data_IF_030314580607
#
_entry.id   IF_030314580607
#
_cell.length_a   1.000
_cell.length_b   1.000
_cell.length_c   1.000
_cell.angle_alpha   90.00
_cell.angle_beta   90.00
_cell.angle_gamma   90.00
#
_symmetry.space_group_name_H-M   'P 1'
#
loop_
_entity.id
_entity.type
_entity.pdbx_description
1 polymer ?
#
# COMPACT_ATOMS: atom_id res chain seq x y z
N UNK A 1 67.67 -14.69 -8.30
CA UNK A 1 66.73 -14.77 -7.22
C UNK A 1 66.10 -14.05 -6.86
N UNK A 2 65.05 -13.08 -7.46
CA UNK A 2 63.93 -12.02 -7.50
C UNK A 2 63.61 -12.13 -6.12
N UNK A 3 63.44 -10.42 -5.61
CA UNK A 3 62.47 -10.24 -4.55
C UNK A 3 61.40 -9.72 -4.80
N UNK A 4 60.15 -10.38 -4.78
CA UNK A 4 59.11 -9.42 -5.16
C UNK A 4 58.64 -8.53 -3.47
N UNK A 5 58.58 -7.02 -3.92
CA UNK A 5 58.27 -6.53 -2.92
C UNK A 5 56.53 -6.77 -2.99
N UNK A 6 55.78 -7.01 -2.07
CA UNK A 6 54.78 -7.08 -1.42
C UNK A 6 53.95 -5.91 -1.76
N UNK A 7 52.98 -4.98 -2.33
CA UNK A 7 52.51 -3.72 -2.33
C UNK A 7 51.32 -3.79 -1.42
N UNK A 8 51.25 -2.74 -0.45
CA UNK A 8 50.46 -2.23 0.53
C UNK A 8 49.37 -1.84 0.07
N UNK A 9 48.12 -2.79 -0.05
CA UNK A 9 47.06 -2.48 -0.10
C UNK A 9 46.90 -1.42 0.70
N UNK A 10 46.30 0.00 0.47
CA UNK A 10 46.01 0.63 1.47
C UNK A 10 44.75 0.46 1.40
N UNK A 11 44.48 0.85 2.84
CA UNK A 11 43.04 0.77 3.42
C UNK A 11 42.08 1.22 3.15
N UNK A 12 40.59 1.24 2.76
CA UNK A 12 39.50 1.53 2.01
C UNK A 12 39.54 2.78 2.59
N UNK A 13 38.99 3.62 2.43
CA UNK A 13 38.82 4.86 3.32
C UNK A 13 37.15 4.35 3.66
N UNK A 14 36.64 4.50 5.11
CA UNK A 14 35.46 4.54 5.17
C UNK A 14 34.69 5.59 5.17
N UNK A 15 34.20 5.91 3.87
CA UNK A 15 32.94 6.30 3.21
C UNK A 15 32.18 6.30 4.13
N UNK A 16 31.16 7.55 5.00
CA UNK A 16 29.93 7.19 4.89
C UNK A 16 28.90 6.18 3.61
N UNK A 17 28.71 5.49 3.72
CA UNK A 17 27.82 4.40 2.69
C UNK A 17 26.82 5.42 2.92
N UNK A 18 26.29 6.70 2.31
CA UNK A 18 24.95 6.77 1.72
C UNK A 18 24.23 5.95 1.45
N UNK A 19 23.30 5.36 2.03
CA UNK A 19 22.43 4.15 1.31
C UNK A 19 21.41 5.10 0.40
N UNK A 20 22.14 4.42 -0.92
CA UNK A 20 21.32 4.34 -2.33
C UNK A 20 19.65 4.63 -1.74
N UNK A 21 19.06 5.55 -2.87
CA UNK A 21 17.88 5.92 -2.58
C UNK A 21 17.82 7.10 -1.32
N UNK A 22 18.88 7.48 -1.22
CA UNK A 22 19.19 8.70 0.00
C UNK A 22 18.66 7.95 1.14
N UNK A 23 18.69 6.94 1.33
CA UNK A 23 17.78 6.40 2.55
C UNK A 23 16.80 6.84 2.30
N UNK A 24 15.78 6.83 1.52
CA UNK A 24 14.14 7.23 1.60
C UNK A 24 13.68 6.23 0.53
N UNK A 25 12.00 6.11 1.22
CA UNK A 25 11.26 5.29 0.58
C UNK A 25 10.09 5.39 1.00
N UNK A 26 9.16 5.70 0.15
CA UNK A 26 7.54 5.70 -0.03
C UNK A 26 6.77 4.29 -0.37
N UNK A 27 6.56 3.93 0.63
CA UNK A 27 5.44 2.48 0.81
C UNK A 27 4.01 3.00 0.47
N UNK A 28 3.42 2.68 -0.34
CA UNK A 28 1.28 2.79 -0.88
C UNK A 28 1.06 1.52 -0.99
N UNK A 29 0.45 1.47 0.30
CA UNK A 29 -0.52 0.08 0.02
C UNK A 29 -1.75 0.27 -0.24
N UNK A 30 -2.26 -0.43 -0.95
CA UNK A 30 -4.03 -0.34 -2.00
C UNK A 30 -4.19 -1.09 -1.77
N UNK A 31 -5.27 -1.49 -0.67
CA UNK A 31 -6.03 -2.53 -0.16
C UNK A 31 -7.87 -2.50 -0.11
N UNK A 32 -8.22 -3.43 -0.96
CA UNK A 32 -9.60 -3.39 -1.16
C UNK A 32 -10.23 -3.57 0.14
N UNK A 33 -11.21 -2.98 0.32
CA UNK A 33 -12.52 -3.22 1.26
C UNK A 33 -14.12 -3.30 0.65
N UNK A 34 -13.68 -4.64 -0.83
CA UNK A 34 -14.59 -5.42 -0.95
C UNK A 34 -15.02 -6.89 -0.24
N UNK A 35 -16.02 -7.34 -0.53
CA UNK A 35 -16.60 -8.24 0.10
C UNK A 35 -15.66 -9.43 0.79
N UNK A 36 -14.71 -9.78 -0.43
CA UNK A 36 -14.22 -11.10 -0.95
C UNK A 36 -12.80 -10.58 0.42
N UNK A 37 -12.63 -9.61 0.57
CA UNK A 37 -11.16 -9.38 1.52
C UNK A 37 -10.87 -9.17 2.51
N UNK A 38 -12.29 -9.78 2.96
CA UNK A 38 -12.06 -9.55 4.93
C UNK A 38 -11.15 -11.07 5.55
N UNK A 39 -10.92 -12.37 4.67
CA UNK A 39 -9.98 -13.22 4.96
C UNK A 39 -9.03 -13.00 4.51
N UNK A 40 -8.96 -11.83 3.70
CA UNK A 40 -7.32 -11.53 3.11
C UNK A 40 -6.50 -10.41 3.79
N UNK A 41 -7.55 -9.98 4.18
CA UNK A 41 -6.98 -8.49 5.11
C UNK A 41 -6.38 -9.00 6.41
N UNK A 42 -7.46 -9.94 6.85
CA UNK A 42 -6.84 -11.26 8.28
C UNK A 42 -5.05 -12.14 8.17
N UNK A 43 -5.19 -12.31 6.78
CA UNK A 43 -3.70 -12.95 6.33
C UNK A 43 -2.99 -11.74 6.32
N UNK A 44 -3.48 -10.61 5.74
CA UNK A 44 -2.14 -9.24 5.57
C UNK A 44 -1.95 -9.19 6.71
N UNK A 45 -2.65 -8.87 8.03
CA UNK A 45 -2.61 -8.86 9.24
C UNK A 45 -1.43 -9.50 9.53
N UNK A 46 -1.49 -10.77 9.73
CA UNK A 46 -0.85 -12.32 9.96
C UNK A 46 0.88 -11.93 9.52
N UNK A 47 0.78 -11.28 8.04
CA UNK A 47 2.35 -11.14 7.59
C UNK A 47 2.78 -9.40 8.43
N UNK A 48 2.18 -8.88 9.09
CA UNK A 48 2.29 -7.03 9.49
C UNK A 48 3.75 -7.23 10.50
N UNK A 49 3.64 -8.62 11.23
CA UNK A 49 4.86 -8.36 12.25
C UNK A 49 6.10 -8.94 11.63
N UNK A 50 5.95 -9.20 10.31
CA UNK A 50 7.27 -9.48 9.64
C UNK A 50 7.51 -8.13 8.76
N UNK A 51 6.56 -7.33 8.45
CA UNK A 51 6.74 -5.97 7.70
C UNK A 51 7.00 -5.37 8.36
N UNK A 52 6.40 -5.04 9.73
CA UNK A 52 6.93 -3.95 10.85
C UNK A 52 8.70 -4.44 11.10
N UNK A 53 9.24 -5.58 11.37
CA UNK A 53 10.55 -6.01 11.09
C UNK A 53 11.15 -5.58 10.58
N UNK A 54 10.78 -5.93 8.88
CA UNK A 54 11.66 -5.30 8.00
C UNK A 54 12.18 -4.04 7.93
N UNK A 55 10.65 -3.42 8.54
CA UNK A 55 11.10 -1.56 8.52
C UNK A 55 11.91 -1.49 9.77
N UNK A 56 12.02 -2.22 11.12
CA UNK A 56 13.01 -2.19 12.24
C UNK A 56 14.41 -2.71 11.62
N UNK A 57 14.54 -3.11 10.97
CA UNK A 57 15.53 -3.97 11.50
C UNK A 57 16.35 -3.43 9.81
N UNK A 58 15.84 -3.81 8.33
CA UNK A 58 16.42 -4.10 7.51
C UNK A 58 16.63 -2.25 6.71
N UNK A 59 15.29 -1.58 7.12
CA UNK A 59 15.08 -0.07 6.76
C UNK A 59 15.07 0.98 8.40
N UNK A 60 15.80 0.03 9.61
CA UNK A 60 16.18 0.96 10.54
C UNK A 60 16.66 2.24 10.35
N UNK A 61 17.25 2.51 9.20
CA UNK A 61 18.74 3.80 8.79
C UNK A 61 17.67 4.83 7.54
N UNK A 62 16.79 4.14 7.27
CA UNK A 62 15.72 4.57 5.76
C UNK A 62 14.48 5.71 6.99
N UNK A 63 14.48 6.94 5.93
CA UNK A 63 13.47 7.88 6.47
C UNK A 63 12.36 7.28 5.16
N UNK A 64 11.53 6.60 5.96
CA UNK A 64 9.87 5.94 4.90
C UNK A 64 8.81 6.51 5.54
N UNK A 65 8.06 6.63 4.57
CA UNK A 65 6.26 6.94 4.62
C UNK A 65 5.61 5.51 4.30
N UNK A 66 4.51 5.30 4.71
CA UNK A 66 3.95 4.70 4.92
C UNK A 66 2.15 5.25 4.83
N UNK A 67 1.57 4.97 3.04
CA UNK A 67 0.38 5.48 3.68
C UNK A 67 -0.41 4.20 3.34
N UNK A 68 -1.78 4.02 3.50
CA UNK A 68 -2.48 3.09 3.41
C UNK A 68 -3.93 3.70 2.44
N UNK A 69 -4.37 2.95 1.39
CA UNK A 69 -5.87 3.89 0.94
C UNK A 69 -6.55 2.88 0.78
N UNK A 70 -7.89 3.10 0.30
CA UNK A 70 -8.75 2.23 0.20
C UNK A 70 -9.28 1.96 -1.26
N UNK A 71 -8.99 1.06 -1.78
CA UNK A 71 -9.40 0.51 -2.74
C UNK A 71 -10.54 -0.06 -3.31
N UNK A 72 -11.70 0.80 -2.92
CA UNK A 72 -12.93 0.29 -2.77
C UNK A 72 -13.80 1.94 -2.67
N UNK A 73 -14.14 1.97 -3.90
CA UNK A 73 -15.07 3.45 -3.74
C UNK A 73 -15.71 3.70 -2.16
N UNK A 74 -14.98 4.69 -1.61
CA UNK A 74 -15.63 5.34 -0.35
C UNK A 74 -16.97 5.24 -0.56
N UNK A 75 -18.22 4.84 0.31
CA UNK A 75 -19.41 4.73 0.18
C UNK A 75 -19.84 4.69 1.87
N UNK A 76 -19.42 5.69 2.51
CA UNK A 76 -20.49 5.75 3.86
C UNK A 76 -21.51 7.61 3.51
N UNK A 77 -22.00 7.02 2.43
CA UNK A 77 -22.76 8.43 2.46
C UNK A 77 -23.41 9.07 3.04
N UNK A 78 -23.83 8.83 4.32
CA UNK A 78 -24.13 9.13 5.51
C UNK A 78 -24.01 8.40 7.28
N UNK A 79 -24.17 9.37 8.10
CA UNK A 79 -24.25 8.75 9.52
C UNK A 79 -25.37 7.35 9.63
N UNK A 80 -26.09 7.55 8.95
CA UNK A 80 -27.56 7.10 9.08
C UNK A 80 -28.17 6.45 8.30
N UNK A 81 -26.81 5.57 7.41
CA UNK A 81 -27.01 4.77 6.27
C UNK A 81 -25.26 4.08 6.75
N UNK A 82 -25.45 3.02 7.16
CA UNK A 82 -24.41 1.75 7.55
C UNK A 82 -25.19 0.72 5.97
N UNK A 83 -23.87 0.74 4.67
CA UNK A 83 -24.40 -0.36 4.18
C UNK A 83 -23.97 -1.26 4.38
N UNK A 84 -24.72 -2.45 3.86
CA UNK A 84 -24.66 -3.99 4.43
C UNK A 84 -23.87 -4.36 5.35
N UNK A 85 -25.09 -4.95 6.11
CA UNK A 85 -24.20 -5.91 7.61
C UNK A 85 -24.37 -7.49 7.16
N UNK A 86 -24.87 -7.86 6.11
CA UNK A 86 -24.84 -9.45 5.37
C UNK A 86 -24.33 -9.86 4.29
N UNK A 87 -24.41 -10.57 3.72
CA UNK A 87 -24.66 -10.85 2.25
C UNK A 87 -25.82 -11.00 2.10
N UNK A 88 -26.86 -10.71 2.42
CA UNK A 88 -28.40 -10.47 2.02
C UNK A 88 -29.27 -9.50 2.31
N UNK A 89 -28.62 -8.95 3.37
CA UNK A 89 -29.41 -7.61 4.42
C UNK A 89 -28.77 -5.70 4.04
N UNK A 90 -29.88 -5.39 2.82
CA UNK A 90 -29.62 -3.42 3.15
C UNK A 90 -29.83 -3.27 4.25
N UNK A 91 -29.18 -2.40 5.10
CA UNK A 91 -29.15 -2.33 6.84
C UNK A 91 -29.34 -0.25 6.34
N UNK A 92 -30.65 0.18 6.46
CA UNK A 92 -30.96 1.34 6.91
C UNK A 92 -31.20 1.43 8.73
N UNK A 93 -30.66 2.21 8.96
CA UNK A 93 -30.38 2.49 10.55
C UNK A 93 -29.40 3.67 11.09
N UNK A 94 -29.50 4.74 11.60
CA UNK A 94 -28.86 5.88 12.21
C UNK A 94 -27.87 4.86 13.21
N UNK A 95 -26.32 5.13 12.84
CA UNK A 95 -24.94 4.64 13.15
C UNK A 95 -24.84 2.79 13.36
N UNK A 96 -23.07 2.29 13.43
CA UNK A 96 -22.83 1.35 12.97
C UNK A 96 -23.12 0.31 14.44
N UNK A 97 -23.84 1.29 15.25
CA UNK A 97 -23.58 0.47 16.72
C UNK A 97 -24.53 -1.27 16.66
N UNK A 98 -25.61 -1.12 15.44
CA UNK A 98 -26.38 -2.20 15.41
C UNK A 98 -25.82 -3.37 15.07
N UNK A 99 -23.98 -3.49 14.81
CA UNK A 99 -23.24 -4.25 13.86
C UNK A 99 -22.04 -4.43 14.35
N UNK A 100 -21.81 -4.35 15.60
CA UNK A 100 -20.29 -3.92 16.04
C UNK A 100 -19.27 -2.95 15.72
N UNK A 101 -20.30 -2.12 15.46
CA UNK A 101 -19.42 -1.02 15.60
C UNK A 101 -19.49 0.13 16.42
N UNK A 102 -18.70 0.79 17.13
CA UNK A 102 -18.64 1.53 18.28
C UNK A 102 -19.48 2.28 18.51
N UNK A 103 -20.49 2.49 19.91
CA UNK A 103 -21.20 3.67 20.21
C UNK A 103 -20.40 5.22 19.96
N UNK A 104 -19.68 5.03 19.73
CA UNK A 104 -18.47 6.69 19.95
C UNK A 104 -18.04 6.62 18.58
N UNK A 105 -18.15 6.03 17.27
CA UNK A 105 -17.66 6.33 16.30
C UNK A 105 -17.89 7.25 15.51
N UNK A 106 -17.28 8.30 15.60
CA UNK A 106 -17.21 9.79 14.99
C UNK A 106 -17.41 10.02 13.76
N UNK A 107 -18.67 9.25 13.37
CA UNK A 107 -19.43 9.67 11.99
C UNK A 107 -19.57 11.08 11.75
N UNK A 108 -20.14 11.50 12.57
CA UNK A 108 -20.69 13.38 12.09
C UNK A 108 -18.92 14.03 11.88
N UNK A 109 -18.15 13.54 12.59
CA UNK A 109 -16.79 14.69 12.64
C UNK A 109 -15.90 14.06 11.62
N UNK A 110 -16.40 12.77 11.12
CA UNK A 110 -15.17 12.17 10.17
C UNK A 110 -15.97 13.10 8.75
N UNK A 111 -17.58 13.51 8.68
CA UNK A 111 -17.75 14.10 7.13
C UNK A 111 -17.38 15.17 7.16
N UNK A 112 -16.63 16.00 8.01
CA UNK A 112 -16.34 17.12 8.46
C UNK A 112 -14.88 17.38 7.51
N UNK A 113 -14.26 16.27 7.46
CA UNK A 113 -12.32 16.14 6.81
C UNK A 113 -13.14 15.93 5.43
N UNK A 114 -12.72 16.76 4.61
CA UNK A 114 -13.21 16.78 3.01
C UNK A 114 -12.26 15.80 2.41
N UNK A 115 -10.75 15.35 2.82
CA UNK A 115 -10.10 14.36 2.54
C UNK A 115 -10.45 12.84 2.35
N UNK A 116 -11.42 12.72 3.65
CA UNK A 116 -12.58 11.17 4.00
C UNK A 116 -13.19 10.87 2.53
N UNK A 117 -13.96 11.49 1.93
CA UNK A 117 -14.34 11.15 0.43
C UNK A 117 -13.83 10.90 -0.84
N UNK A 118 -12.59 11.32 -0.51
CA UNK A 118 -11.67 11.66 -1.59
C UNK A 118 -10.92 10.43 -2.06
N UNK A 119 -10.99 9.91 -3.85
CA UNK A 119 -10.26 8.20 -4.04
C UNK A 119 -8.90 8.55 -4.03
N UNK A 120 -8.42 7.74 -2.97
CA UNK A 120 -6.91 7.35 -3.22
C UNK A 120 -6.08 8.79 -2.18
N UNK A 121 -7.04 9.03 -1.26
CA UNK A 121 -6.42 9.94 -0.07
C UNK A 121 -5.92 8.87 1.18
N UNK A 122 -4.82 9.39 1.52
CA UNK A 122 -4.74 7.94 2.81
C UNK A 122 -5.78 7.71 3.57
N UNK A 123 -5.95 6.54 4.34
CA UNK A 123 -6.52 6.85 5.37
C UNK A 123 -6.60 6.80 6.65
N UNK A 124 -7.44 7.50 7.40
CA UNK A 124 -7.31 8.11 8.72
C UNK A 124 -8.54 7.58 9.35
N UNK A 125 -9.37 6.98 8.92
CA UNK A 125 -10.53 6.20 9.37
C UNK A 125 -10.92 5.36 8.31
N UNK A 126 -11.35 4.09 9.27
CA UNK A 126 -12.12 3.32 8.33
C UNK A 126 -13.52 2.79 9.30
N UNK A 127 -14.30 2.54 8.53
CA UNK A 127 -15.68 2.29 8.75
C UNK A 127 -16.51 1.30 7.91
N UNK A 128 -16.38 -0.15 7.84
CA UNK A 128 -16.52 -1.11 7.17
C UNK A 128 -17.28 -2.58 8.32
N UNK A 129 -17.75 -3.46 7.56
CA UNK A 129 -17.63 -4.98 8.87
C UNK A 129 -16.46 -5.04 8.81
N UNK A 130 -15.67 -5.61 10.02
CA UNK A 130 -14.59 -6.31 10.17
C UNK A 130 -13.41 -5.24 10.16
N UNK A 131 -13.41 -3.83 10.33
CA UNK A 131 -12.75 -2.57 9.79
C UNK A 131 -12.20 -2.34 11.05
N UNK A 132 -11.13 -1.36 11.20
CA UNK A 132 -11.06 -0.98 12.73
C UNK A 132 -12.36 -0.50 14.04
N UNK A 133 -12.75 0.36 12.75
CA UNK A 133 -14.08 1.13 13.44
C UNK A 133 -13.90 2.35 14.07
N UNK A 134 -12.73 2.65 14.21
CA UNK A 134 -12.61 3.72 14.91
C UNK A 134 -11.27 4.97 14.42
N UNK A 135 -11.02 6.15 14.15
CA UNK A 135 -10.41 7.06 14.01
C UNK A 135 -8.70 6.75 14.42
N UNK A 136 -7.79 6.53 13.31
CA UNK A 136 -6.44 6.07 12.64
C UNK A 136 -6.08 7.25 12.72
N UNK A 137 -5.10 7.93 13.24
CA UNK A 137 -4.32 9.04 12.80
C UNK A 137 -3.13 8.92 12.89
N UNK A 138 -2.18 8.87 12.04
CA UNK A 138 -0.73 8.98 12.05
C UNK A 138 -0.36 9.94 12.76
N UNK A 139 1.01 9.62 13.69
CA UNK A 139 1.31 10.71 14.19
C UNK A 139 1.69 12.01 13.49
N UNK A 140 1.98 13.36 13.76
CA UNK A 140 1.83 14.02 13.15
C UNK A 140 1.13 14.95 12.19
N UNK A 141 0.05 14.39 12.18
CA UNK A 141 -1.36 15.15 11.11
C UNK A 141 -1.30 14.90 9.73
N UNK A 142 -0.21 14.34 8.62
CA UNK A 142 -0.68 13.26 7.58
C UNK A 142 -1.04 12.19 7.28
N UNK A 143 -1.11 12.47 6.08
CA UNK A 143 -2.15 11.22 6.06
C UNK A 143 -1.60 9.67 5.40
N UNK A 144 -0.34 9.38 6.19
CA UNK A 144 0.90 8.70 6.33
C UNK A 144 1.42 8.14 7.45
N UNK A 145 2.38 7.24 7.47
CA UNK A 145 2.94 6.98 8.90
C UNK A 145 4.24 7.41 8.44
N UNK A 146 5.13 8.00 9.23
CA UNK A 146 6.60 8.43 9.50
C UNK A 146 7.28 7.46 10.05
N UNK A 147 8.81 7.55 9.91
CA UNK A 147 9.58 7.25 10.50
C UNK A 147 9.51 7.34 12.36
N UNK A 148 8.96 8.78 13.00
CA UNK A 148 9.04 8.75 13.61
C UNK A 148 8.02 8.51 14.69
N UNK A 149 7.03 7.84 14.17
CA UNK A 149 5.51 7.10 14.40
C UNK A 149 5.74 6.73 15.59
N UNK A 150 5.10 6.89 17.40
CA UNK A 150 5.60 6.08 18.16
C UNK A 150 4.82 4.83 18.71
N UNK A 151 4.20 4.59 17.47
CA UNK A 151 3.08 3.05 17.89
C UNK A 151 3.40 2.46 16.03
N UNK A 152 4.51 2.56 16.02
CA UNK A 152 3.83 2.07 14.41
C UNK A 152 3.18 0.61 14.01
N UNK A 153 3.30 -0.30 14.98
CA UNK A 153 2.82 -1.53 14.52
C UNK A 153 1.04 -0.64 14.87
N UNK A 154 0.63 -0.40 15.59
CA UNK A 154 -0.54 -0.22 16.02
C UNK A 154 -1.24 0.88 15.10
N UNK A 155 -0.37 1.74 14.91
CA UNK A 155 -0.69 2.99 13.95
C UNK A 155 -0.89 2.37 12.39
N UNK A 156 -0.52 1.35 11.75
CA UNK A 156 -0.35 0.91 10.78
C UNK A 156 -1.47 -0.43 10.48
N UNK A 157 -1.82 -1.35 11.53
CA UNK A 157 -2.51 -2.06 12.38
C UNK A 157 -3.81 -1.52 12.31
N UNK A 158 -4.25 -0.19 12.34
CA UNK A 158 -5.38 0.27 12.31
C UNK A 158 -6.03 0.72 10.94
N UNK A 159 -5.36 1.60 10.35
CA UNK A 159 -5.20 2.11 8.91
C UNK A 159 -5.62 0.93 7.74
N UNK A 160 -4.66 -0.26 7.93
CA UNK A 160 -4.73 -1.18 7.07
C UNK A 160 -6.04 -2.26 7.26
N UNK A 161 -6.92 -2.41 8.51
CA UNK A 161 -7.82 -2.94 8.47
C UNK A 161 -9.12 -2.02 8.30
N UNK A 162 -9.34 -2.14 6.98
CA UNK A 162 -10.50 -1.56 6.68
C UNK A 162 -11.66 -1.96 6.37
N UNK A 163 -11.79 -3.40 7.07
CA UNK A 163 -12.63 -4.71 6.55
C UNK A 163 -13.37 -4.50 5.23
N UNK A 164 -14.66 -4.87 5.44
CA UNK A 164 -15.18 -5.38 3.71
C UNK A 164 -16.49 -4.98 3.98
N UNK A 165 -16.93 -4.36 2.36
CA UNK A 165 -18.24 -4.43 2.10
C UNK A 165 -18.69 -4.86 0.61
N UNK A 166 -20.17 -4.65 0.23
CA UNK A 166 -20.64 -4.64 -0.97
C UNK A 166 -19.92 -3.26 -1.96
N UNK A 167 -18.42 -3.11 -1.75
CA UNK A 167 -18.48 -2.07 -2.65
C UNK A 167 -17.29 -2.17 -3.88
N UNK A 168 -17.30 -0.80 -5.23
CA UNK A 168 -16.60 -1.55 -6.39
C UNK A 168 -15.13 -2.14 -6.32
N UNK A 169 -14.79 -2.90 -6.99
CA UNK A 169 -13.14 -3.04 -6.47
C UNK A 169 -12.56 -2.31 -7.91
N UNK A 170 -11.82 -1.26 -7.06
CA UNK A 170 -10.93 0.19 -7.86
C UNK A 170 -9.50 0.18 -7.61
N UNK A 171 -8.79 -0.95 -7.23
CA UNK A 171 -7.41 -0.92 -6.86
C UNK A 171 -7.08 0.11 -7.65
N UNK A 172 -6.37 -0.18 -8.60
CA UNK A 172 -5.48 0.66 -10.10
C UNK A 172 -6.05 2.02 -10.09
N UNK A 173 -7.63 2.54 -10.00
CA UNK A 173 -7.90 3.75 -9.63
C UNK A 173 -7.72 4.59 -8.70
N UNK A 174 -7.54 3.88 -7.52
CA UNK A 174 -7.17 4.18 -6.04
C UNK A 174 -5.73 4.49 -6.18
N UNK A 175 -4.93 3.45 -6.73
CA UNK A 175 -4.00 3.58 -6.72
C UNK A 175 -3.55 4.86 -7.70
N UNK A 176 -3.90 4.98 -8.61
CA UNK A 176 -3.13 6.40 -9.33
C UNK A 176 -3.78 7.69 -9.00
N UNK A 177 -5.04 7.99 -8.71
CA UNK A 177 -5.89 9.03 -7.88
C UNK A 177 -4.40 9.32 -6.74
N UNK A 178 -4.18 8.36 -6.02
CA UNK A 178 -3.55 8.30 -4.94
C UNK A 178 -1.92 9.12 -5.04
N UNK A 179 -1.43 9.09 -6.53
CA UNK A 179 0.00 9.43 -7.28
C UNK A 179 -0.92 10.58 -7.83
N UNK A 180 -2.01 11.01 -7.93
CA UNK A 180 -2.31 12.38 -9.17
C UNK A 180 -1.54 13.54 -8.10
N UNK A 181 -1.72 14.52 -9.42
CA UNK A 181 -1.24 15.59 -8.99
C UNK A 181 -1.98 16.63 -7.65
N UNK A 182 -3.39 16.20 -8.00
CA UNK A 182 -4.17 17.11 -7.04
C UNK A 182 -4.10 17.19 -5.42
N UNK A 183 -4.09 15.32 -5.66
CA UNK A 183 -3.84 14.57 -4.15
C UNK A 183 -2.33 14.92 -3.80
N UNK A 184 -1.23 15.13 -4.65
CA UNK A 184 0.21 15.32 -3.98
C UNK A 184 0.58 16.64 -3.62
N UNK A 185 -0.80 17.83 -4.14
CA UNK A 185 -0.64 18.90 -4.13
C UNK A 185 -0.24 19.56 -2.16
N UNK A 186 0.02 20.91 -2.33
CA UNK A 186 0.04 21.87 -1.11
C UNK A 186 -0.68 21.47 -0.50
N UNK A 187 -1.97 21.77 -1.03
CA UNK A 187 -3.48 21.29 -0.59
C UNK A 187 -4.16 20.17 -0.50
N UNK A 188 -3.68 19.40 -1.30
CA UNK A 188 -4.39 17.84 -1.94
C UNK A 188 -4.46 16.90 -0.42
N UNK A 189 -4.94 16.01 0.02
CA UNK A 189 -4.88 15.23 1.01
C UNK A 189 -3.61 13.94 1.14
N UNK A 190 -2.66 13.65 0.32
CA UNK A 190 -1.45 13.11 0.27
C UNK A 190 -0.26 14.19 -0.09
N UNK A 191 -0.53 15.18 0.61
CA UNK A 191 0.42 16.31 0.54
C UNK A 191 1.85 15.87 1.08
N UNK A 192 3.00 16.14 0.65
CA UNK A 192 4.33 15.48 0.98
C UNK A 192 4.52 13.71 1.03
N UNK A 193 3.47 12.88 0.81
CA UNK A 193 3.23 11.30 0.31
C UNK A 193 4.91 11.24 -0.14
N UNK A 194 4.24 11.72 -1.56
CA UNK A 194 5.46 11.32 -2.67
C UNK A 194 6.52 11.65 -3.10
N UNK A 195 7.51 11.60 -2.46
CA UNK A 195 9.02 12.03 -2.55
C UNK A 195 9.93 11.85 -3.70
N UNK A 196 10.45 12.98 -4.22
CA UNK A 196 11.29 12.76 -5.54
C UNK A 196 11.83 11.87 -5.78
N UNK A 197 12.74 12.05 -4.82
CA UNK A 197 13.97 11.26 -4.33
C UNK A 197 14.47 9.77 -3.46
N UNK A 198 12.71 9.24 -3.45
CA UNK A 198 12.65 8.14 -2.40
C UNK A 198 12.46 7.31 -3.60
N UNK A 199 12.75 5.92 -3.39
CA UNK A 199 12.10 4.57 -4.13
C UNK A 199 10.39 4.56 -3.75
N UNK A 200 10.00 4.21 -4.80
CA UNK A 200 7.97 3.99 -4.57
C UNK A 200 7.98 2.83 -4.62
N UNK A 201 7.18 2.21 -3.24
CA UNK A 201 7.18 0.44 -3.13
C UNK A 201 5.85 0.58 -3.00
N UNK A 202 4.94 -0.10 -4.04
CA UNK A 202 3.62 0.34 -3.84
C UNK A 202 3.02 -1.45 -4.05
N UNK A 203 2.02 -2.05 -2.73
CA UNK A 203 1.29 -2.85 -2.19
C UNK A 203 -0.19 -2.70 -2.96
N UNK A 204 -0.32 -3.63 -3.61
CA UNK A 204 -1.90 -3.63 -4.23
C UNK A 204 -2.52 -5.18 -3.80
N UNK A 205 -3.22 -4.85 -2.58
CA UNK A 205 -4.03 -6.04 -2.64
C UNK A 205 -5.38 -5.90 -2.72
N UNK A 206 -5.99 -7.12 -3.76
CA UNK A 206 -7.11 -6.89 -3.98
C UNK A 206 -7.53 -8.25 -5.01
N UNK A 207 -8.90 -8.20 -4.77
CA UNK A 207 -9.30 -9.53 -5.40
C UNK A 207 -9.69 -9.65 -7.01
N UNK A 208 -10.96 -9.06 -7.58
CA UNK A 208 -10.81 -8.59 -8.79
C UNK A 208 -11.11 -7.27 -9.06
N UNK A 209 -10.17 -6.29 -10.15
CA UNK A 209 -10.47 -5.08 -10.49
C UNK A 209 -10.54 -4.94 -11.76
N UNK A 210 -11.89 -4.60 -12.33
CA UNK A 210 -12.75 -4.67 -13.29
C UNK A 210 -13.42 -3.29 -13.85
N UNK A 211 -13.03 -1.89 -12.83
CA UNK A 211 -13.68 -1.18 -13.15
C UNK A 211 -12.75 -0.06 -12.83
N UNK A 212 -11.42 0.22 -14.38
CA UNK A 212 -10.99 0.58 -14.50
C UNK A 212 -10.82 1.27 -15.99
N UNK A 213 -10.50 2.58 -15.95
CA UNK A 213 -10.27 2.90 -17.44
C UNK A 213 -8.50 2.48 -18.08
N UNK A 214 -8.30 2.25 -19.61
CA UNK A 214 -6.94 2.18 -19.35
C UNK A 214 -6.61 1.04 -19.59
N UNK A 215 -5.20 0.75 -19.91
CA UNK A 215 -4.38 -0.23 -20.24
C UNK A 215 -3.34 -0.64 -18.64
N UNK A 216 -2.55 -2.02 -18.21
CA UNK A 216 -1.39 -2.19 -17.37
C UNK A 216 -0.57 -1.30 -17.89
N UNK A 217 -0.14 -0.99 -19.33
CA UNK A 217 0.89 -0.25 -19.55
C UNK A 217 0.73 1.52 -19.51
N UNK A 218 -0.35 1.82 -20.08
CA UNK A 218 -1.00 3.13 -19.29
C UNK A 218 -0.70 3.62 -17.81
N UNK A 219 -1.07 2.47 -17.45
CA UNK A 219 -1.38 2.40 -15.39
C UNK A 219 0.16 2.83 -15.04
N UNK A 220 0.92 1.78 -15.67
CA UNK A 220 2.36 2.10 -15.41
C UNK A 220 3.15 3.24 -15.73
N UNK A 221 3.01 3.49 -17.23
CA UNK A 221 3.39 4.86 -17.87
C UNK A 221 2.82 5.93 -16.71
N UNK A 222 1.96 6.36 -15.91
CA UNK A 222 1.46 7.24 -15.04
C UNK A 222 2.02 6.96 -14.00
N UNK A 223 2.64 6.00 -13.41
CA UNK A 223 3.41 5.47 -12.04
C UNK A 223 4.51 5.82 -12.39
N UNK A 224 5.38 5.56 -13.32
CA UNK A 224 6.76 6.00 -14.01
C UNK A 224 6.60 7.85 -13.91
N UNK A 225 6.23 8.07 -14.87
CA UNK A 225 5.50 9.64 -14.63
C UNK A 225 5.79 10.34 -13.24
N UNK A 226 5.15 9.51 -12.13
CA UNK A 226 5.37 10.31 -10.56
C UNK A 226 6.71 9.93 -10.42
N UNK A 227 7.14 9.44 -11.00
CA UNK A 227 9.14 8.90 -10.53
C UNK A 227 10.24 9.66 -11.56
N UNK A 228 9.40 10.57 -12.42
CA UNK A 228 10.54 11.13 -13.52
C UNK A 228 11.07 10.42 -14.65
N UNK A 229 10.36 9.18 -14.97
CA UNK A 229 10.74 8.19 -16.01
C UNK A 229 12.14 7.10 -15.24
N UNK A 230 12.27 7.54 -14.12
CA UNK A 230 13.08 6.46 -13.50
C UNK A 230 12.11 5.32 -12.89
N UNK A 231 12.46 3.71 -13.71
CA UNK A 231 11.89 2.56 -13.47
C UNK A 231 12.85 1.72 -12.36
N UNK A 232 13.44 2.40 -11.96
CA UNK A 232 15.19 1.54 -10.23
C UNK A 232 14.34 2.42 -9.55
N UNK A 233 13.44 3.61 -9.47
CA UNK A 233 12.76 4.14 -8.57
C UNK A 233 11.02 3.11 -7.75
N UNK A 234 11.01 2.54 -9.08
CA UNK A 234 9.36 2.05 -8.58
C UNK A 234 9.76 -0.08 -8.29
N UNK A 235 9.14 -0.16 -7.37
CA UNK A 235 9.24 -1.88 -6.94
C UNK A 235 7.48 -2.12 -6.72
N UNK A 236 6.62 -2.41 -7.54
CA UNK A 236 5.14 -2.81 -7.37
C UNK A 236 5.08 -4.24 -7.08
N UNK A 237 4.49 -4.73 -6.48
CA UNK A 237 3.79 -5.84 -5.40
C UNK A 237 2.51 -6.00 -5.61
N UNK A 238 1.60 -6.88 -6.41
CA UNK A 238 0.50 -7.33 -6.30
C UNK A 238 0.09 -8.84 -6.05
N UNK A 239 -0.73 -8.66 -4.63
CA UNK A 239 -1.06 -9.67 -4.85
C UNK A 239 -2.63 -9.91 -4.73
N UNK A 240 -3.16 -10.68 -5.16
CA UNK A 240 -4.47 -11.06 -6.34
C UNK A 240 -4.54 -12.20 -6.63
N UNK A 241 -5.82 -12.79 -7.39
CA UNK A 241 -6.34 -13.82 -7.53
C UNK A 241 -5.49 -14.50 -9.01
N UNK A 242 -4.75 -15.63 -8.60
CA UNK A 242 -3.96 -16.11 -9.58
C UNK A 242 -4.87 -16.90 -11.03
N UNK A 243 -5.86 -17.22 -10.76
CA UNK A 243 -6.58 -17.92 -11.89
C UNK A 243 -6.30 -17.82 -13.30
N UNK A 244 -5.53 -16.62 -13.84
CA UNK A 244 -4.96 -16.82 -15.14
C UNK A 244 -3.45 -17.27 -15.22
N UNK A 245 -3.35 -18.60 -14.18
CA UNK A 245 -1.86 -19.25 -13.81
C UNK A 245 -1.90 -20.26 -14.26
N UNK A 246 -1.41 -21.30 -14.71
CA UNK A 246 -0.97 -22.46 -15.38
C UNK A 246 -1.20 -22.86 -13.27
N UNK A 247 -1.98 -24.29 -13.04
CA UNK A 247 -2.02 -24.81 -11.35
C UNK A 247 -2.41 -23.32 -10.78
N UNK A 248 -3.97 -22.78 -10.69
CA UNK A 248 -3.99 -21.37 -9.55
C UNK A 248 -4.40 -22.23 -8.11
N UNK A 249 -3.86 -21.63 -7.14
CA UNK A 249 -4.31 -21.77 -5.85
C UNK A 249 -5.50 -20.69 -5.75
N UNK A 250 -6.04 -20.03 -6.58
CA UNK A 250 -7.17 -19.37 -5.90
C UNK A 250 -8.21 -20.49 -6.85
N UNK A 251 -9.36 -21.09 -5.85
CA UNK A 251 -10.84 -21.58 -6.65
C UNK A 251 -11.26 -20.66 -7.70
N UNK A 252 -11.77 -21.73 -8.99
CA UNK A 252 -12.86 -20.81 -9.39
C UNK A 252 -12.94 -20.96 -11.03
N UNK A 253 -12.96 -20.51 -11.71
CA UNK A 253 -13.26 -20.42 -13.52
C UNK A 253 -11.74 -19.89 -14.07
N UNK A 254 -10.90 -19.92 -14.90
CA UNK A 254 -9.76 -19.30 -15.55
C UNK A 254 -10.28 -17.84 -15.63
N UNK A 255 -9.62 -16.68 -15.16
CA UNK A 255 -10.39 -15.69 -14.99
C UNK A 255 -8.73 -14.41 -15.69
N UNK A 256 -8.92 -13.84 -16.45
CA UNK A 256 -7.68 -12.97 -16.79
C UNK A 256 -7.40 -11.96 -15.39
N UNK A 257 -6.08 -11.61 -15.09
CA UNK A 257 -5.87 -10.58 -14.15
C UNK A 257 -5.28 -9.69 -14.59
N UNK A 258 -5.93 -8.46 -14.67
CA UNK A 258 -5.25 -7.28 -15.14
C UNK A 258 -4.23 -6.20 -14.15
N UNK A 259 -4.22 -6.93 -13.26
CA UNK A 259 -3.32 -6.29 -12.04
C UNK A 259 -1.98 -7.53 -12.12
N UNK A 260 -2.54 -8.26 -12.43
CA UNK A 260 -1.08 -9.67 -12.82
C UNK A 260 -0.11 -9.16 -13.98
N UNK A 261 -1.25 -8.66 -15.02
CA UNK A 261 -0.42 -8.13 -16.20
C UNK A 261 0.17 -6.66 -15.91
N UNK A 262 -0.09 -5.61 -14.91
CA UNK A 262 0.42 -4.59 -14.54
C UNK A 262 1.48 -4.77 -13.84
N UNK A 263 2.25 -5.91 -13.15
CA UNK A 263 3.27 -5.78 -12.60
C UNK A 263 4.17 -6.77 -13.73
N UNK A 264 3.70 -7.20 -14.84
CA UNK A 264 4.48 -7.79 -15.56
C UNK A 264 5.19 -6.84 -16.65
N UNK A 265 4.10 -5.80 -16.62
CA UNK A 265 4.92 -4.59 -17.46
C UNK A 265 6.18 -3.67 -16.43
N UNK A 266 6.40 -4.04 -15.18
CA UNK A 266 6.74 -3.38 -14.85
C UNK A 266 8.17 -4.16 -14.18
N UNK A 267 9.68 -3.27 -14.82
CA UNK A 267 10.98 -3.62 -14.62
C UNK A 267 11.42 -4.58 -13.04
N UNK A 268 10.57 -4.19 -12.25
CA UNK A 268 10.71 -4.50 -11.11
C UNK A 268 9.96 -5.09 -10.23
N UNK A 269 8.49 -5.42 -11.03
CA UNK A 269 7.26 -6.27 -10.74
C UNK A 269 7.21 -7.39 -10.09
N UNK A 270 6.89 -7.99 -8.82
CA UNK A 270 6.17 -8.95 -7.91
C UNK A 270 4.74 -8.91 -8.18
N UNK A 271 4.49 -10.61 -8.31
CA UNK A 271 3.07 -11.23 -8.05
C UNK A 271 3.40 -11.98 -6.56
N UNK A 272 2.04 -11.92 -6.04
CA UNK A 272 1.88 -13.11 -5.57
C UNK A 272 0.44 -13.42 -5.54
N UNK A 273 0.19 -14.60 -5.00
CA UNK A 273 -1.23 -15.25 -4.86
C UNK A 273 -2.17 -14.91 -3.47
N UNK A 274 -3.02 -14.18 -3.41
CA UNK A 274 -3.95 -13.99 -2.51
C UNK A 274 -4.48 -15.30 -2.00
N UNK A 275 -4.42 -16.45 -2.32
CA UNK A 275 -4.97 -17.58 -1.98
C UNK A 275 -3.82 -17.93 -1.11
N UNK A 276 -2.34 -18.02 -1.34
CA UNK A 276 -1.61 -18.53 -0.62
C UNK A 276 -2.34 -18.08 1.29
N UNK A 277 -1.69 -18.70 2.25
CA UNK A 277 -1.88 -19.27 3.43
C UNK A 277 -1.17 -17.91 3.85
N UNK A 278 -0.18 -17.49 3.49
CA UNK A 278 0.78 -16.13 4.17
C UNK A 278 1.34 -15.46 3.00
N UNK A 279 1.39 -14.09 3.34
CA UNK A 279 2.18 -13.43 2.20
C UNK A 279 3.65 -12.53 2.43
N UNK A 280 3.96 -13.52 3.87
CA UNK A 280 5.35 -12.93 4.42
C UNK A 280 6.37 -13.15 3.36
N UNK A 281 6.71 -14.25 2.83
CA UNK A 281 7.75 -14.30 1.06
C UNK A 281 7.71 -13.10 0.44
N UNK A 282 6.13 -13.12 -0.76
CA UNK A 282 6.53 -11.83 -1.35
C UNK A 282 6.92 -10.27 -0.96
N UNK A 283 6.60 -10.59 0.71
CA UNK A 283 6.85 -9.02 0.81
C UNK A 283 8.14 -9.23 1.15
N UNK A 284 9.08 -9.92 1.62
CA UNK A 284 10.62 -10.11 1.26
C UNK A 284 11.40 -10.18 0.47
N UNK A 285 10.50 -11.07 -0.78
CA UNK A 285 11.15 -10.89 -2.09
C UNK A 285 11.31 -9.19 -2.56
N UNK A 286 9.98 -8.82 -2.13
CA UNK A 286 9.81 -7.30 -2.48
C UNK A 286 11.03 -6.37 -1.83
N UNK A 287 10.99 -6.75 -0.27
CA UNK A 287 11.63 -6.14 0.67
C UNK A 287 13.01 -6.08 0.11
N UNK A 288 13.92 -7.30 -0.53
CA UNK A 288 15.02 -7.59 -0.85
C UNK A 288 15.30 -6.61 -2.51
N UNK A 289 14.31 -6.84 -3.07
CA UNK A 289 14.44 -5.82 -4.13
C UNK A 289 14.79 -4.44 -4.18
N UNK A 290 14.04 -4.05 -3.12
CA UNK A 290 13.84 -2.65 -2.51
C UNK A 290 15.85 -1.79 -2.12
N UNK A 291 16.20 -2.73 -1.18
CA UNK A 291 17.53 -3.21 -0.83
C UNK A 291 18.31 -3.18 -1.79
N UNK A 292 18.09 -3.79 -3.09
CA UNK A 292 19.44 -4.39 -4.07
C UNK A 292 19.04 -3.11 -4.74
N UNK A 293 18.15 -2.11 -5.34
CA UNK A 293 18.00 -0.98 -5.72
C UNK A 293 18.24 0.27 -4.77
N UNK A 294 18.30 0.13 -3.84
CA UNK A 294 18.62 1.41 -2.51
C UNK A 294 20.14 1.23 -3.03
N UNK A 295 21.22 0.17 -3.39
CA UNK A 295 22.21 -0.02 -3.48
C UNK A 295 22.92 0.73 -5.08
N UNK A 296 22.06 1.00 -5.72
CA UNK A 296 22.15 1.54 -7.11
C UNK A 296 21.34 2.63 -7.71
N UNK A 297 20.47 3.40 -6.69
CA UNK A 297 19.42 3.99 -7.11
C UNK A 297 20.06 5.76 -7.11
N UNK A 298 20.01 5.98 -8.01
CA UNK A 298 20.45 7.25 -8.55
C UNK A 298 19.66 8.42 -8.89
N UNK A 299 19.22 9.33 -7.48
CA UNK A 299 17.97 10.45 -7.39
C UNK A 299 18.12 11.41 -8.19
N UNK A 300 17.21 11.48 -8.92
CA UNK A 300 17.16 12.63 -9.37
C UNK A 300 17.45 14.12 -8.91
N UNK A 301 18.14 15.02 -9.94
CA UNK A 301 18.66 16.04 -9.51
C UNK A 301 17.84 17.26 -9.47
#
# INVERSE_FOLDING_TARGET
>A
MSAASVADVGQIPDFPTTPGCQGKIDFLFVISSSVEMLPKQLQLQEAFPEFVKILEDDFADFDYHVMVVDASLPYLPSCDICYSCSEEIMCDGPGCSQWDGPEDYPCHDILLDECVPVEGAGVTIAGNFGASNKQCLPADGPRFITKDDPDLPGTFGCISMLGAGPKLPTAISSMLAALEPENLSKWGCNKGFLRPDALLAIIIVAGDDNFHPGTPADWYAKVLEAKQGNEDALVPLVISHDRDQPNPKCEGPVSTNVMHAFVDVAKHGHFGSMCEKSYVSFMKEMAGTILDLCSIFIPPQ
#
